data_IF_729343460421
#
_entry.id   IF_729343460421
#
_cell.length_a   1.000
_cell.length_b   1.000
_cell.length_c   1.000
_cell.angle_alpha   90.00
_cell.angle_beta   90.00
_cell.angle_gamma   90.00
#
_symmetry.space_group_name_H-M   'P 1'
#
loop_
_entity.id
_entity.type
_entity.pdbx_description
1 polymer ?
#
# COMPACT_ATOMS: atom_id res chain seq x y z
N UNK A 1 20.09 20.83 -28.92
CA UNK A 1 21.26 21.54 -29.03
C UNK A 1 21.63 22.59 -30.20
N UNK A 2 20.81 22.44 -31.49
CA UNK A 2 20.93 23.55 -32.45
C UNK A 2 20.11 24.71 -32.11
N UNK A 3 18.96 24.50 -31.72
CA UNK A 3 18.22 25.82 -31.41
C UNK A 3 18.70 26.42 -29.78
N UNK A 4 19.53 25.90 -29.07
CA UNK A 4 19.55 26.28 -27.78
C UNK A 4 20.55 27.16 -27.47
N UNK A 5 22.25 26.25 -28.44
CA UNK A 5 23.24 25.89 -28.20
C UNK A 5 23.69 25.29 -27.28
N UNK A 6 24.71 24.66 -26.89
CA UNK A 6 25.55 24.10 -25.86
C UNK A 6 25.67 23.83 -24.67
N UNK A 7 26.63 25.64 -24.55
CA UNK A 7 26.96 25.59 -23.48
C UNK A 7 27.46 26.64 -23.05
N UNK A 8 27.41 27.99 -24.23
CA UNK A 8 28.00 29.14 -23.78
C UNK A 8 27.01 30.23 -23.53
N UNK A 9 25.47 29.78 -23.93
CA UNK A 9 24.82 30.88 -23.48
C UNK A 9 24.39 30.55 -22.15
N UNK A 10 23.06 31.52 -21.58
CA UNK A 10 22.40 31.32 -19.83
C UNK A 10 21.51 30.27 -20.66
N UNK A 11 20.61 30.36 -21.67
CA UNK A 11 19.82 29.92 -21.93
C UNK A 11 19.85 28.39 -22.63
N UNK A 12 21.44 27.28 -22.71
CA UNK A 12 21.54 26.50 -23.12
C UNK A 12 21.30 25.42 -22.81
N UNK A 13 21.20 24.37 -23.74
CA UNK A 13 20.60 22.95 -23.27
C UNK A 13 21.84 22.55 -22.06
N UNK A 14 22.84 22.08 -22.34
CA UNK A 14 23.56 21.92 -20.89
C UNK A 14 23.63 22.29 -19.34
N UNK A 15 23.15 23.75 -19.50
CA UNK A 15 23.26 24.01 -18.34
C UNK A 15 21.74 23.81 -17.51
N UNK A 16 20.44 22.97 -18.25
CA UNK A 16 19.93 22.78 -17.50
C UNK A 16 19.87 21.31 -16.71
N UNK A 17 19.43 20.68 -15.54
CA UNK A 17 19.79 19.79 -15.02
C UNK A 17 19.00 18.37 -15.47
N UNK A 18 18.15 18.69 -16.34
CA UNK A 18 16.83 17.51 -17.04
C UNK A 18 17.19 17.48 -17.78
N UNK A 19 17.82 18.54 -19.29
CA UNK A 19 18.51 18.18 -20.40
C UNK A 19 19.65 17.63 -20.55
N UNK A 20 20.72 17.90 -19.23
CA UNK A 20 21.99 16.93 -19.15
C UNK A 20 21.04 15.30 -19.09
N UNK A 21 20.47 15.41 -18.14
CA UNK A 21 20.47 13.98 -17.93
C UNK A 21 19.74 13.54 -18.84
N UNK A 22 18.92 13.97 -19.84
CA UNK A 22 19.01 13.45 -21.16
C UNK A 22 20.06 13.12 -22.54
N UNK A 23 20.79 13.83 -22.01
CA UNK A 23 22.05 14.23 -22.62
C UNK A 23 23.29 12.46 -22.45
N UNK A 24 22.76 12.38 -20.90
CA UNK A 24 23.65 11.53 -20.68
C UNK A 24 23.23 9.97 -21.36
N UNK A 25 21.83 9.90 -21.04
CA UNK A 25 21.19 8.76 -21.32
C UNK A 25 21.43 8.66 -22.66
N UNK A 26 21.45 9.17 -23.44
CA UNK A 26 21.10 9.06 -25.29
C UNK A 26 22.90 8.67 -25.24
N UNK A 27 24.11 9.26 -24.76
CA UNK A 27 25.41 8.92 -25.06
C UNK A 27 25.71 8.00 -23.91
N UNK A 28 25.28 7.09 -22.93
CA UNK A 28 25.21 5.74 -22.76
C UNK A 28 24.40 5.12 -23.42
N UNK A 29 23.69 4.79 -23.88
CA UNK A 29 22.86 4.45 -24.70
C UNK A 29 23.37 4.35 -26.04
N UNK A 30 24.87 4.90 -26.62
CA UNK A 30 24.97 4.88 -27.93
C UNK A 30 26.79 4.43 -27.48
N UNK A 31 27.54 4.78 -26.67
CA UNK A 31 28.43 3.88 -26.11
C UNK A 31 28.16 2.21 -25.46
N UNK A 32 27.10 1.99 -25.17
CA UNK A 32 26.85 1.01 -24.82
C UNK A 32 26.57 -0.45 -26.41
N UNK A 33 26.27 0.66 -27.46
CA UNK A 33 26.08 -0.07 -28.73
C UNK A 33 27.16 -0.31 -29.28
N UNK A 34 28.30 0.36 -29.22
CA UNK A 34 29.32 -0.11 -29.78
C UNK A 34 30.48 -0.82 -29.16
N UNK A 35 30.03 -0.82 -27.76
CA UNK A 35 30.95 -1.79 -26.94
C UNK A 35 30.05 -2.97 -26.88
N UNK A 36 29.89 -4.00 -27.88
CA UNK A 36 29.61 -5.04 -27.89
C UNK A 36 30.09 -6.57 -27.20
N UNK A 37 31.40 -5.89 -27.16
CA UNK A 37 32.21 -7.38 -25.72
C UNK A 37 31.93 -7.12 -24.50
N UNK A 38 31.31 -8.23 -24.14
CA UNK A 38 30.15 -8.72 -22.97
C UNK A 38 31.17 -9.16 -22.09
N UNK A 39 32.68 -8.76 -22.31
CA UNK A 39 33.89 -9.42 -21.22
C UNK A 39 34.21 -8.10 -20.41
N UNK A 40 33.51 -7.01 -20.71
CA UNK A 40 34.27 -5.61 -19.85
C UNK A 40 33.03 -5.27 -18.85
N UNK A 41 33.26 -5.37 -17.48
CA UNK A 41 32.37 -5.42 -16.40
C UNK A 41 31.83 -3.94 -16.06
N UNK A 42 32.82 -2.99 -16.49
CA UNK A 42 32.22 -1.49 -17.13
C UNK A 42 30.92 -1.43 -18.01
N UNK A 43 30.89 -2.50 -19.36
CA UNK A 43 29.83 -2.68 -20.06
C UNK A 43 28.72 -2.64 -19.42
N UNK A 44 28.53 -3.60 -18.44
CA UNK A 44 27.71 -3.88 -17.35
C UNK A 44 26.95 -2.83 -16.98
N UNK A 45 27.95 -2.32 -16.24
CA UNK A 45 27.42 -1.05 -15.76
C UNK A 45 26.95 0.15 -16.48
N UNK A 46 27.35 0.33 -17.51
CA UNK A 46 26.83 1.31 -19.41
C UNK A 46 25.42 0.55 -19.10
N UNK A 47 25.23 -0.40 -19.30
CA UNK A 47 23.92 -1.39 -19.41
C UNK A 47 22.56 -1.09 -18.57
N UNK A 48 23.24 -0.89 -16.97
CA UNK A 48 22.58 -0.61 -16.02
C UNK A 48 21.89 0.91 -16.67
N UNK A 49 22.84 1.94 -16.76
CA UNK A 49 22.64 3.54 -16.38
C UNK A 49 21.18 3.60 -17.60
N UNK A 50 20.94 2.96 -18.48
CA UNK A 50 19.91 2.61 -19.26
C UNK A 50 18.70 2.81 -18.71
N UNK A 51 18.38 2.15 -17.15
CA UNK A 51 17.35 2.66 -16.38
C UNK A 51 16.92 3.63 -15.84
N UNK A 52 18.15 5.06 -16.60
CA UNK A 52 17.62 6.17 -15.96
C UNK A 52 16.58 6.89 -17.45
N UNK A 53 16.13 6.09 -18.42
CA UNK A 53 15.62 6.64 -19.50
C UNK A 53 14.10 7.26 -19.33
N UNK A 54 13.56 6.14 -18.02
CA UNK A 54 12.29 6.77 -18.17
C UNK A 54 12.08 8.13 -17.44
N UNK A 55 13.51 8.38 -16.34
CA UNK A 55 13.26 9.60 -15.83
C UNK A 55 13.39 11.19 -16.78
N UNK A 56 13.35 10.83 -18.09
CA UNK A 56 12.96 11.77 -18.93
C UNK A 56 11.85 12.38 -18.61
N UNK A 57 11.22 11.76 -18.57
CA UNK A 57 9.12 11.52 -18.70
C UNK A 57 9.10 12.98 -17.29
N UNK A 58 10.04 12.56 -16.10
CA UNK A 58 10.06 14.22 -15.56
C UNK A 58 10.05 15.40 -16.03
N UNK A 59 10.72 15.56 -16.86
CA UNK A 59 11.04 17.31 -17.66
C UNK A 59 9.91 17.29 -18.77
N UNK A 60 9.14 16.34 -18.94
CA UNK A 60 7.66 16.04 -20.54
C UNK A 60 6.47 16.38 -19.44
N UNK A 61 6.56 15.82 -17.81
CA UNK A 61 5.31 16.19 -17.15
C UNK A 61 5.59 16.97 -16.22
N UNK A 62 4.66 18.28 -16.57
CA UNK A 62 4.65 19.46 -15.54
C UNK A 62 4.66 19.60 -14.26
N UNK A 63 3.35 18.66 -13.89
CA UNK A 63 3.26 17.94 -12.58
C UNK A 63 3.96 16.79 -11.75
N UNK A 64 4.99 15.87 -12.31
CA UNK A 64 5.96 15.60 -11.82
C UNK A 64 7.38 16.28 -11.18
N UNK A 65 7.37 17.36 -12.57
CA UNK A 65 8.24 18.38 -12.53
C UNK A 65 8.46 19.07 -10.87
N UNK A 66 7.02 19.54 -10.56
CA UNK A 66 6.87 20.23 -9.71
C UNK A 66 6.67 19.42 -8.55
N UNK A 67 6.31 18.32 -8.07
CA UNK A 67 6.22 16.99 -6.97
C UNK A 67 7.71 17.07 -6.96
N UNK A 68 8.68 17.19 -8.00
CA UNK A 68 10.15 16.76 -7.58
C UNK A 68 11.29 17.69 -6.93
N UNK A 69 10.26 19.29 -7.15
CA UNK A 69 10.99 20.81 -7.23
C UNK A 69 10.76 20.60 -5.51
N UNK A 70 9.34 20.27 -4.87
CA UNK A 70 8.71 19.92 -3.42
C UNK A 70 9.43 19.37 -2.51
N UNK A 71 10.12 18.28 -3.27
CA UNK A 71 10.42 17.14 -2.27
C UNK A 71 12.41 17.74 -1.87
N UNK A 72 13.13 17.99 -3.22
CA UNK A 72 14.04 18.58 -2.98
C UNK A 72 14.30 20.41 -1.56
N UNK A 73 13.01 21.23 -2.13
CA UNK A 73 12.82 21.98 -1.21
C UNK A 73 12.93 21.40 0.61
N UNK A 74 12.02 20.24 0.44
CA UNK A 74 12.06 19.70 2.05
C UNK A 74 13.03 19.20 1.99
N UNK A 75 14.41 18.20 1.54
CA UNK A 75 15.36 17.66 1.98
C UNK A 75 16.00 18.69 2.62
N UNK A 76 16.36 20.18 2.03
CA UNK A 76 16.94 21.12 2.77
C UNK A 76 16.98 21.28 3.91
N UNK A 77 15.26 21.33 4.25
CA UNK A 77 14.62 21.77 5.64
C UNK A 77 15.27 20.73 6.67
N UNK A 78 14.81 19.31 6.25
CA UNK A 78 14.94 17.95 7.07
C UNK A 78 16.32 17.78 7.52
N UNK A 79 17.44 18.20 6.85
CA UNK A 79 18.86 17.83 6.99
C UNK A 79 19.04 17.88 8.00
N UNK A 80 19.11 19.06 8.82
CA UNK A 80 19.26 19.02 9.93
C UNK A 80 18.87 17.64 11.05
N UNK A 81 17.84 17.32 11.17
CA UNK A 81 16.93 15.97 12.07
C UNK A 81 17.83 14.67 11.53
N UNK A 82 18.02 14.34 10.08
CA UNK A 82 18.57 13.68 9.43
C UNK A 82 19.70 13.50 10.03
N UNK A 83 20.80 14.78 10.02
CA UNK A 83 22.09 14.25 10.82
C UNK A 83 22.13 13.94 12.01
N UNK A 84 21.33 14.64 12.97
CA UNK A 84 20.68 14.31 14.12
C UNK A 84 21.18 12.74 14.91
N UNK A 85 19.51 12.57 13.88
CA UNK A 85 19.41 10.77 13.62
C UNK A 85 20.74 9.95 13.31
N UNK A 86 21.14 10.33 12.34
CA UNK A 86 22.65 9.74 11.77
C UNK A 86 23.43 9.79 12.93
N UNK A 87 23.54 10.68 13.90
CA UNK A 87 24.61 10.41 14.80
C UNK A 87 23.87 9.61 15.92
N UNK A 88 22.89 9.99 16.40
CA UNK A 88 22.44 9.10 17.19
C UNK A 88 22.84 7.26 16.91
N UNK A 89 22.28 7.19 15.82
CA UNK A 89 22.79 6.05 15.47
C UNK A 89 24.18 5.21 15.55
N UNK A 90 25.17 6.78 14.81
CA UNK A 90 26.34 6.34 15.19
C UNK A 90 27.14 6.03 17.03
N UNK A 91 26.15 6.51 17.89
CA UNK A 91 26.64 6.99 19.01
C UNK A 91 26.12 5.21 19.70
N UNK A 92 24.90 4.53 18.75
CA UNK A 92 24.66 3.47 19.27
C UNK A 92 25.19 2.41 18.85
N UNK A 93 25.82 2.87 17.79
CA UNK A 93 26.80 1.99 16.81
C UNK A 93 27.45 1.07 17.49
N UNK A 94 28.65 2.29 18.14
CA UNK A 94 29.79 2.63 18.71
C UNK A 94 29.19 1.68 20.02
N UNK A 95 28.57 1.54 20.88
CA UNK A 95 27.94 0.95 21.53
C UNK A 95 28.18 -0.13 22.14
N UNK A 96 27.15 -0.62 20.88
CA UNK A 96 26.69 -2.44 20.17
C UNK A 96 27.84 -2.91 19.37
N UNK A 97 28.89 -2.13 18.99
CA UNK A 97 29.92 -2.85 18.85
C UNK A 97 30.72 -3.25 20.33
N UNK A 98 30.53 -2.40 21.34
CA UNK A 98 31.58 -2.55 22.49
C UNK A 98 30.81 -3.77 23.10
N UNK A 99 29.46 -4.21 23.08
CA UNK A 99 28.32 -5.09 23.29
C UNK A 99 28.92 -6.80 23.04
N UNK A 100 28.53 -6.16 21.21
CA UNK A 100 28.19 -7.69 20.43
C UNK A 100 29.64 -8.27 19.76
N UNK A 101 30.41 -7.33 19.76
CA UNK A 101 31.32 -7.50 18.81
C UNK A 101 32.16 -8.98 18.89
N UNK A 102 31.96 -10.06 17.87
CA UNK A 102 32.58 -11.28 17.61
C UNK A 102 31.87 -11.85 18.46
N UNK A 103 30.10 -11.88 18.88
CA UNK A 103 29.93 -12.63 19.47
C UNK A 103 28.33 -13.12 18.89
N UNK A 104 28.03 -12.98 18.01
CA UNK A 104 27.11 -13.09 16.74
C UNK A 104 27.02 -14.44 15.85
N UNK A 105 28.33 -15.34 16.19
CA UNK A 105 28.72 -16.42 15.55
C UNK A 105 27.92 -17.69 15.89
N UNK A 106 27.72 -18.50 15.00
CA UNK A 106 27.10 -19.91 15.32
C UNK A 106 27.68 -20.71 14.04
N UNK A 107 27.66 -22.09 14.97
CA UNK A 107 27.35 -23.25 13.92
C UNK A 107 26.41 -23.80 13.64
N UNK A 108 26.00 -24.13 12.33
CA UNK A 108 25.10 -24.81 11.62
C UNK A 108 24.51 -25.79 12.87
N UNK A 109 25.98 -26.79 13.66
CA UNK A 109 25.25 -27.85 14.78
C UNK A 109 25.00 -26.95 15.90
N UNK A 110 23.93 -27.27 16.48
CA UNK A 110 23.53 -26.43 17.67
C UNK A 110 24.46 -26.77 19.15
N UNK A 111 24.82 -28.13 19.39
CA UNK A 111 25.41 -28.37 20.04
C UNK A 111 27.43 -27.97 20.39
N UNK A 112 27.46 -27.44 18.87
CA UNK A 112 29.01 -27.33 19.25
C UNK A 112 28.80 -25.76 19.04
N UNK A 113 29.73 -25.11 20.17
CA UNK A 113 29.57 -23.87 20.41
C UNK A 113 31.48 -22.97 20.08
N UNK A 114 32.57 -24.04 19.81
CA UNK A 114 33.51 -23.20 18.88
C UNK A 114 34.11 -23.11 17.58
N UNK A 115 34.35 -22.94 17.10
CA UNK A 115 35.03 -22.70 15.84
C UNK A 115 35.95 -24.04 15.24
N UNK A 116 36.44 -24.47 16.70
CA UNK A 116 37.19 -25.29 16.48
C UNK A 116 36.50 -26.81 16.13
N UNK A 117 35.26 -26.66 17.16
CA UNK A 117 34.62 -28.09 17.37
C UNK A 117 33.42 -27.73 16.21
N UNK A 118 33.31 -26.78 15.27
CA UNK A 118 32.09 -26.84 13.98
C UNK A 118 32.79 -27.23 13.28
N UNK A 119 33.53 -28.27 12.92
CA UNK A 119 33.74 -29.04 12.10
C UNK A 119 33.27 -30.18 11.53
N UNK A 120 33.37 -30.55 9.94
CA UNK A 120 33.32 -32.19 9.44
C UNK A 120 31.42 -32.06 9.45
N UNK A 121 30.97 -33.41 9.42
CA UNK A 121 29.56 -33.17 9.23
C UNK A 121 28.90 -33.60 10.34
N UNK A 122 27.74 -32.98 10.31
CA UNK A 122 26.48 -33.79 11.54
C UNK A 122 25.32 -34.33 10.81
N UNK A 123 24.52 -34.98 11.39
CA UNK A 123 23.21 -35.63 10.71
C UNK A 123 22.03 -34.37 11.20
N UNK A 124 21.13 -34.01 10.54
CA UNK A 124 19.45 -33.39 10.48
C UNK A 124 18.66 -34.12 10.86
N UNK A 125 17.58 -34.34 10.78
CA UNK A 125 16.22 -35.30 10.79
C UNK A 125 15.18 -33.63 10.44
N UNK A 126 15.25 -33.88 9.23
CA UNK A 126 13.51 -33.22 8.87
C UNK A 126 12.32 -33.57 9.10
N UNK A 127 12.21 -32.57 9.77
CA UNK A 127 10.86 -32.68 10.39
C UNK A 127 10.66 -33.50 11.67
N UNK A 128 11.82 -33.95 12.30
CA UNK A 128 11.93 -34.23 13.53
C UNK A 128 12.17 -36.18 13.25
N UNK A 129 11.94 -36.47 11.92
CA UNK A 129 11.52 -37.97 11.28
C UNK A 129 13.29 -38.23 11.62
N UNK A 130 13.52 -39.47 12.74
CA UNK A 130 14.54 -40.25 12.78
C UNK A 130 14.83 -41.34 11.75
N UNK A 131 13.82 -41.38 11.15
CA UNK A 131 14.21 -42.41 9.92
C UNK A 131 14.73 -42.11 9.07
N UNK A 132 14.60 -40.91 8.51
CA UNK A 132 15.25 -40.22 7.36
C UNK A 132 16.58 -39.55 8.06
N UNK A 133 17.78 -39.70 8.05
CA UNK A 133 18.84 -39.08 7.97
C UNK A 133 19.38 -38.25 7.41
N UNK A 134 18.91 -36.84 7.32
CA UNK A 134 20.52 -36.15 5.96
C UNK A 134 21.67 -35.94 6.48
N UNK A 135 22.83 -35.73 6.22
CA UNK A 135 23.68 -35.39 6.11
C UNK A 135 24.30 -33.98 5.59
N UNK A 136 25.05 -32.82 6.60
CA UNK A 136 25.04 -31.92 6.27
C UNK A 136 26.78 -31.54 6.91
N UNK A 137 27.27 -30.59 6.12
CA UNK A 137 28.28 -30.06 6.77
C UNK A 137 28.24 -28.94 7.93
N UNK A 138 28.80 -28.94 9.30
CA UNK A 138 29.28 -28.05 9.70
C UNK A 138 29.93 -26.15 9.67
N UNK A 139 29.40 -25.62 9.43
CA UNK A 139 29.95 -24.37 8.89
C UNK A 139 29.53 -23.11 10.40
N UNK A 140 30.82 -22.90 10.44
CA UNK A 140 30.75 -21.82 11.65
C UNK A 140 30.76 -20.54 10.73
N UNK A 141 29.33 -19.77 11.06
CA UNK A 141 29.25 -18.39 10.46
C UNK A 141 28.53 -17.17 11.04
N UNK A 142 29.10 -15.87 10.46
CA UNK A 142 28.25 -14.78 11.48
C UNK A 142 26.76 -14.86 10.58
N UNK A 143 26.23 -14.14 11.84
CA UNK A 143 24.78 -13.42 11.77
C UNK A 143 25.14 -12.41 10.63
N UNK A 144 24.22 -11.82 9.16
CA UNK A 144 24.12 -11.12 8.35
C UNK A 144 24.18 -9.55 8.70
N UNK A 145 23.77 -9.41 9.54
CA UNK A 145 23.16 -8.39 10.28
C UNK A 145 23.98 -8.70 11.81
N UNK A 146 25.09 -7.62 11.88
CA UNK A 146 26.13 -8.08 13.21
C UNK A 146 26.84 -6.50 14.12
N UNK A 147 27.70 -6.88 14.59
CA UNK A 147 28.24 -5.21 15.36
C UNK A 147 29.68 -5.78 15.55
N UNK A 148 30.52 -6.20 14.55
CA UNK A 148 31.49 -6.80 14.20
C UNK A 148 32.20 -5.35 14.02
N UNK A 149 32.33 -4.43 13.73
CA UNK A 149 32.42 -2.73 12.98
C UNK A 149 31.21 -1.96 12.83
N UNK A 150 31.41 -0.94 13.46
CA UNK A 150 30.64 0.51 13.22
C UNK A 150 29.66 0.97 12.06
N UNK A 151 30.38 0.29 11.12
CA UNK A 151 29.51 0.50 9.72
C UNK A 151 28.12 -0.75 9.67
N UNK A 152 28.83 -2.14 10.02
CA UNK A 152 27.95 -3.22 10.10
C UNK A 152 26.53 -3.62 10.96
N UNK A 153 27.20 -2.15 12.69
CA UNK A 153 26.22 -1.78 13.45
C UNK A 153 25.18 -0.98 13.19
N UNK A 154 25.94 -0.12 12.55
CA UNK A 154 24.96 0.96 11.91
C UNK A 154 23.96 0.28 10.73
N UNK A 155 24.35 -0.40 10.07
CA UNK A 155 23.13 -1.30 9.18
C UNK A 155 22.19 -2.35 10.06
N UNK A 156 22.77 -3.06 11.28
CA UNK A 156 21.82 -3.62 11.99
C UNK A 156 21.06 -2.72 12.60
N UNK A 157 21.12 -1.60 13.27
CA UNK A 157 20.79 -0.57 13.81
C UNK A 157 19.33 -0.05 12.69
N UNK A 158 19.92 0.42 11.60
CA UNK A 158 18.68 0.69 10.66
C UNK A 158 17.72 -0.04 10.14
N UNK A 159 18.19 -1.65 10.40
CA UNK A 159 17.05 -2.68 10.33
C UNK A 159 16.05 -2.75 11.40
N UNK A 160 17.26 -2.19 12.53
CA UNK A 160 15.83 -2.09 14.11
C UNK A 160 15.25 -0.88 13.78
N UNK A 161 15.68 -0.14 13.23
CA UNK A 161 14.94 1.52 13.04
C UNK A 161 13.72 1.79 12.35
N UNK A 162 13.97 0.15 11.55
CA UNK A 162 12.60 -0.05 10.71
C UNK A 162 11.68 -0.64 10.54
N UNK A 163 12.20 -0.88 12.05
CA UNK A 163 11.05 -2.29 12.55
C UNK A 163 11.01 -3.62 12.07
N UNK A 164 12.23 -4.04 10.99
CA UNK A 164 12.35 -5.25 9.99
C UNK A 164 12.98 -6.07 10.86
N UNK A 165 12.91 -7.30 10.97
CA UNK A 165 13.56 -8.36 11.65
C UNK A 165 14.39 -8.29 12.94
N UNK A 166 13.71 -6.98 13.60
CA UNK A 166 14.55 -6.32 14.47
C UNK A 166 14.53 -7.44 16.17
N UNK A 167 13.14 -8.27 16.11
CA UNK A 167 13.25 -9.59 17.13
C UNK A 167 14.52 -10.69 17.12
N UNK A 168 14.68 -10.79 15.73
CA UNK A 168 15.65 -12.18 15.48
C UNK A 168 16.96 -11.33 15.52
N UNK A 169 17.02 -10.23 15.52
CA UNK A 169 18.08 -9.76 16.06
C UNK A 169 18.51 -9.25 17.61
N UNK A 170 17.65 -8.81 18.51
CA UNK A 170 17.53 -8.92 19.47
C UNK A 170 17.74 -10.43 20.27
N UNK A 171 17.12 -11.58 19.96
CA UNK A 171 17.25 -12.84 20.07
C UNK A 171 18.64 -13.15 19.90
N UNK A 172 19.24 -13.33 18.97
CA UNK A 172 20.72 -13.12 18.80
C UNK A 172 21.45 -12.66 19.63
N UNK A 173 21.12 -11.48 19.97
CA UNK A 173 21.48 -10.59 21.06
C UNK A 173 21.82 -10.53 22.42
N UNK A 174 20.42 -11.64 23.23
CA UNK A 174 20.56 -12.00 24.28
C UNK A 174 20.94 -13.48 24.31
N UNK A 175 20.97 -13.96 23.24
CA UNK A 175 21.75 -15.38 23.61
C UNK A 175 23.34 -15.32 23.20
N UNK A 176 23.65 -13.83 23.10
CA UNK A 176 25.36 -13.62 22.88
C UNK A 176 25.83 -14.00 24.12
N UNK A 177 27.10 -15.12 23.89
CA UNK A 177 27.73 -15.58 24.73
C UNK A 177 29.01 -14.57 24.93
N UNK A 178 30.20 -15.16 24.43
CA UNK A 178 31.40 -14.63 24.20
C UNK A 178 32.22 -14.36 23.12
N UNK A 179 33.27 -13.52 22.76
CA UNK A 179 33.93 -13.72 21.80
C UNK A 179 34.22 -15.18 20.70
N UNK A 180 33.87 -15.60 19.73
CA UNK A 180 34.26 -16.47 19.17
C UNK A 180 33.69 -18.14 20.00
N UNK A 181 32.74 -17.78 20.33
CA UNK A 181 31.72 -18.63 20.88
C UNK A 181 30.60 -18.69 20.40
N UNK A 182 29.93 -19.86 20.30
CA UNK A 182 28.52 -20.16 19.99
C UNK A 182 27.22 -19.37 21.13
N UNK A 183 26.21 -18.91 20.62
CA UNK A 183 24.65 -18.63 21.72
C UNK A 183 24.77 -19.71 22.46
N UNK A 184 24.34 -19.23 23.69
CA UNK A 184 23.60 -20.08 24.91
C UNK A 184 22.14 -19.06 25.08
N UNK A 185 21.39 -20.14 25.05
CA UNK A 185 19.74 -19.93 25.09
C UNK A 185 19.80 -19.00 26.18
N UNK A 186 19.07 -17.73 26.10
CA UNK A 186 18.37 -16.68 27.34
C UNK A 186 19.77 -16.73 28.33
N UNK A 187 20.86 -16.12 27.81
CA UNK A 187 22.01 -15.75 28.59
C UNK A 187 22.18 -14.50 29.23
N UNK A 188 21.72 -13.71 28.34
CA UNK A 188 21.57 -11.72 28.80
C UNK A 188 20.70 -11.66 28.60
N UNK A 189 19.14 -11.59 29.20
CA UNK A 189 17.98 -10.95 28.88
C UNK A 189 17.83 -9.48 28.66
N UNK A 190 18.79 -9.17 29.73
CA UNK A 190 19.22 -7.41 30.46
C UNK A 190 19.41 -7.04 28.52
N UNK A 191 19.75 -7.39 27.98
CA UNK A 191 20.62 -6.79 26.69
C UNK A 191 19.54 -6.07 26.41
N UNK A 192 17.74 -6.64 26.29
CA UNK A 192 17.07 -6.57 25.51
C UNK A 192 16.82 -5.08 25.54
N UNK A 193 17.25 -3.95 27.11
CA UNK A 193 17.13 -2.90 27.53
C UNK A 193 17.54 -2.01 26.47
N UNK A 194 18.90 -2.43 25.57
CA UNK A 194 19.23 -1.40 24.83
C UNK A 194 19.16 -1.74 23.28
N UNK A 195 18.02 -2.34 22.95
CA UNK A 195 17.03 -2.64 21.82
C UNK A 195 15.77 -1.41 22.04
N UNK A 196 15.22 -1.58 23.36
CA UNK A 196 13.99 -0.99 23.66
C UNK A 196 13.93 0.62 23.58
N UNK A 197 15.54 0.79 24.17
CA UNK A 197 15.66 2.26 24.15
C UNK A 197 16.11 2.48 23.34
N UNK A 198 17.03 2.22 22.14
CA UNK A 198 17.24 2.36 20.73
C UNK A 198 16.04 2.70 20.19
N UNK A 199 15.13 2.06 20.21
CA UNK A 199 13.42 1.94 19.06
C UNK A 199 13.05 3.13 19.66
N UNK A 200 12.42 3.39 21.29
CA UNK A 200 12.31 4.47 21.30
C UNK A 200 12.56 5.77 21.27
N UNK A 201 14.05 6.06 21.14
CA UNK A 201 14.64 6.94 20.84
C UNK A 201 14.65 7.25 19.81
N UNK A 202 14.62 6.44 18.45
CA UNK A 202 14.67 6.83 16.85
C UNK A 202 13.12 6.78 16.38
N UNK A 203 11.87 6.07 17.09
CA UNK A 203 10.39 6.27 17.14
C UNK A 203 10.09 8.00 17.44
N UNK A 204 10.89 8.41 18.74
CA UNK A 204 10.57 9.46 18.55
C UNK A 204 10.95 10.34 17.40
N UNK A 205 12.67 10.37 17.45
CA UNK A 205 12.94 11.40 15.77
C UNK A 205 12.37 10.82 15.16
N UNK A 206 11.95 10.28 14.56
CA UNK A 206 11.14 9.74 13.07
C UNK A 206 9.78 9.69 12.64
N UNK A 207 8.79 9.91 14.42
CA UNK A 207 7.70 11.21 14.35
C UNK A 207 8.14 12.51 14.18
N UNK A 208 9.14 13.11 14.50
CA UNK A 208 9.68 14.49 14.95
C UNK A 208 9.95 15.07 13.16
N UNK A 209 10.54 13.86 12.26
CA UNK A 209 11.22 14.28 10.85
C UNK A 209 9.52 14.41 10.27
N UNK A 210 8.93 13.00 10.49
CA UNK A 210 7.47 13.09 9.65
C UNK A 210 6.45 14.27 9.65
N UNK A 211 6.57 14.88 10.87
CA UNK A 211 5.63 16.03 11.18
C UNK A 211 5.98 17.54 10.79
N UNK A 212 7.82 17.60 11.36
CA UNK A 212 8.40 18.80 10.35
C UNK A 212 8.36 19.35 9.35
N UNK A 213 8.60 17.72 8.40
CA UNK A 213 8.17 17.89 6.62
C UNK A 213 6.92 18.36 6.55
N UNK A 214 5.89 17.52 6.82
CA UNK A 214 4.60 18.03 6.70
C UNK A 214 3.87 19.43 7.13
N UNK A 215 4.91 20.30 8.34
CA UNK A 215 4.40 21.11 8.92
C UNK A 215 4.96 22.26 7.70
N UNK A 216 5.95 22.10 7.37
CA UNK A 216 7.04 23.02 6.53
C UNK A 216 6.53 23.11 5.03
N UNK A 217 6.19 21.82 4.90
CA UNK A 217 5.49 21.71 3.28
C UNK A 217 4.01 22.51 3.37
N UNK A 218 3.47 22.11 4.12
CA UNK A 218 2.13 22.65 3.92
C UNK A 218 1.78 24.20 4.06
N UNK A 219 3.22 24.64 5.56
CA UNK A 219 2.85 25.72 5.50
C UNK A 219 3.93 26.84 4.27
N UNK A 220 4.73 26.34 3.41
CA UNK A 220 5.21 27.24 2.32
C UNK A 220 4.52 27.05 1.09
N UNK A 221 3.79 25.82 1.26
CA UNK A 221 2.70 25.73 0.09
C UNK A 221 1.34 26.42 0.46
N UNK A 222 0.94 26.44 1.89
CA UNK A 222 -0.59 27.33 1.78
C UNK A 222 -0.36 28.36 2.05
N UNK A 223 0.37 29.27 2.90
CA UNK A 223 0.87 30.40 2.74
C UNK A 223 1.19 31.07 1.34
N UNK A 224 2.08 30.83 0.65
CA UNK A 224 2.24 31.43 -0.15
C UNK A 224 1.27 31.68 -0.97
N UNK A 225 0.16 31.01 -1.37
CA UNK A 225 -0.60 31.28 -2.62
C UNK A 225 -1.42 32.35 -1.98
N UNK A 226 -1.64 32.84 -0.74
CA UNK A 226 -2.78 33.61 0.27
C UNK A 226 -2.25 35.10 0.92
N UNK A 227 -0.18 34.93 0.40
CA UNK A 227 -0.19 36.04 0.91
C UNK A 227 -0.02 37.28 0.76
N UNK A 228 -0.21 37.78 -0.32
CA UNK A 228 -0.86 38.82 -1.29
C UNK A 228 -2.30 39.07 -1.87
N UNK A 229 -3.00 38.24 -0.87
CA UNK A 229 -4.50 38.30 -1.31
C UNK A 229 -5.50 39.36 -0.81
N UNK A 230 -5.91 40.53 -0.64
CA UNK A 230 -7.18 40.68 0.45
C UNK A 230 -8.23 40.19 0.98
N UNK A 231 -8.66 38.69 0.28
CA UNK A 231 -9.46 37.48 0.65
C UNK A 231 -8.69 36.65 1.64
N UNK A 232 -9.05 35.88 2.53
CA UNK A 232 -8.93 35.05 3.20
C UNK A 232 -9.96 33.61 2.82
N UNK A 233 -8.85 32.45 2.97
CA UNK A 233 -8.89 31.41 2.16
C UNK A 233 -10.63 31.06 2.32
N UNK A 234 -10.91 31.13 3.40
CA UNK A 234 -12.70 31.09 3.64
C UNK A 234 -13.12 31.50 2.80
N UNK A 235 -13.20 32.86 2.45
CA UNK A 235 -14.24 34.32 1.69
C UNK A 235 -14.17 33.44 0.50
N UNK A 236 -12.39 33.41 0.27
CA UNK A 236 -12.46 32.86 -1.58
C UNK A 236 -12.95 31.69 -1.71
N UNK A 237 -12.79 30.73 -1.02
CA UNK A 237 -13.66 29.71 -1.23
C UNK A 237 -15.08 30.18 -1.40
N UNK A 238 -16.09 30.71 -0.08
CA UNK A 238 -17.48 31.22 -0.41
C UNK A 238 -17.51 32.13 -1.98
N UNK A 239 -17.10 33.17 -2.18
CA UNK A 239 -16.90 33.64 -3.47
C UNK A 239 -16.65 32.53 -4.46
N UNK A 240 -16.12 31.79 -4.82
CA UNK A 240 -15.83 30.54 -5.69
C UNK A 240 -17.17 30.20 -5.61
N UNK A 241 -17.42 29.50 -4.65
CA UNK A 241 -18.74 28.64 -4.30
C UNK A 241 -20.13 29.45 -5.18
N UNK A 242 -20.32 30.51 -4.91
CA UNK A 242 -21.38 31.48 -4.74
C UNK A 242 -21.16 31.77 -6.33
N UNK A 243 -20.43 32.20 -6.94
CA UNK A 243 -20.19 32.41 -8.26
C UNK A 243 -20.19 30.78 -9.83
N UNK A 244 -19.60 29.96 -9.03
CA UNK A 244 -20.33 28.74 -9.92
C UNK A 244 -20.75 27.68 -9.62
N UNK A 245 -21.45 28.47 -8.59
CA UNK A 245 -22.86 27.00 -8.10
C UNK A 245 -23.49 27.48 -9.62
N UNK A 246 -24.41 26.06 -10.02
CA UNK A 246 -25.43 25.78 -10.72
C UNK A 246 -26.60 25.32 -10.21
N UNK A 247 -27.69 25.19 -10.89
CA UNK A 247 -29.21 24.55 -9.58
C UNK A 247 -28.89 23.05 -9.80
N UNK A 248 -29.53 22.44 -9.04
CA UNK A 248 -29.62 21.17 -9.27
C UNK A 248 -30.78 20.59 -9.89
N UNK A 249 -30.51 19.63 -11.01
CA UNK A 249 -31.66 19.54 -11.72
C UNK A 249 -32.36 18.30 -11.03
N UNK A 250 -33.47 18.45 -10.21
CA UNK A 250 -34.35 17.59 -9.80
C UNK A 250 -35.66 17.33 -11.04
N UNK A 251 -35.78 15.96 -11.19
CA UNK A 251 -36.95 15.38 -11.98
C UNK A 251 -38.01 14.88 -11.06
N UNK A 252 -39.13 15.42 -11.54
CA UNK A 252 -40.84 15.51 -10.71
C UNK A 252 -41.19 15.00 -11.95
N UNK A 253 -41.94 13.48 -12.17
CA UNK A 253 -42.88 12.73 -12.93
C UNK A 253 -44.12 13.56 -13.15
N UNK A 254 -45.07 13.66 -14.24
CA UNK A 254 -46.66 14.55 -14.27
C UNK A 254 -47.62 13.54 -13.78
N UNK A 255 -47.13 12.36 -14.42
CA UNK A 255 -47.87 11.46 -14.11
C UNK A 255 -48.81 11.26 -13.08
N UNK A 256 -50.19 11.05 -12.81
CA UNK A 256 -50.49 10.64 -11.17
C UNK A 256 -50.03 9.27 -10.88
N UNK A 257 -50.04 8.09 -11.94
CA UNK A 257 -49.52 7.00 -11.50
C UNK A 257 -47.86 6.85 -11.11
N UNK A 258 -47.31 7.45 -11.98
CA UNK A 258 -45.79 7.96 -11.85
C UNK A 258 -45.40 8.37 -10.66
N UNK A 259 -46.05 9.27 -10.48
CA UNK A 259 -46.38 10.02 -9.16
C UNK A 259 -46.39 9.69 -7.71
N UNK A 260 -47.14 8.65 -7.49
CA UNK A 260 -47.51 7.75 -6.60
C UNK A 260 -46.29 7.07 -6.51
N UNK A 261 -45.93 6.35 -7.09
CA UNK A 261 -44.32 5.79 -7.17
C UNK A 261 -43.26 6.21 -6.74
N UNK A 262 -42.82 7.61 -7.44
CA UNK A 262 -42.23 8.82 -7.00
C UNK A 262 -42.08 9.04 -5.42
N UNK A 263 -42.98 9.26 -5.01
CA UNK A 263 -43.37 9.77 -3.57
C UNK A 263 -43.02 8.79 -2.89
N UNK A 264 -43.71 7.14 -3.59
CA UNK A 264 -43.12 6.30 -2.44
C UNK A 264 -41.42 6.13 -2.00
N UNK A 265 -41.25 5.75 -3.33
CA UNK A 265 -39.69 5.64 -3.17
C UNK A 265 -38.64 6.66 -2.41
N UNK A 266 -38.89 8.06 -3.19
CA UNK A 266 -38.85 9.57 -1.94
C UNK A 266 -39.02 9.26 -0.66
N UNK A 267 -39.76 8.48 0.12
CA UNK A 267 -40.06 8.38 1.18
C UNK A 267 -39.29 7.94 2.52
N UNK A 268 -39.04 8.49 3.39
CA UNK A 268 -37.84 8.03 4.62
C UNK A 268 -38.19 6.50 5.14
N UNK A 269 -39.83 5.93 4.95
CA UNK A 269 -40.04 4.90 5.18
C UNK A 269 -39.27 3.67 4.26
N UNK A 270 -39.35 4.00 2.90
CA UNK A 270 -38.93 2.75 2.19
C UNK A 270 -37.18 3.18 2.10
N UNK A 271 -36.72 4.46 2.28
CA UNK A 271 -35.57 4.21 2.77
C UNK A 271 -34.59 3.24 4.01
N UNK A 272 -35.42 3.24 4.78
CA UNK A 272 -35.26 2.77 6.24
C UNK A 272 -35.52 0.81 5.80
N UNK A 273 -36.19 0.91 4.98
CA UNK A 273 -36.15 -0.51 4.80
C UNK A 273 -35.35 -1.01 4.06
N UNK A 274 -35.14 -0.18 3.02
CA UNK A 274 -33.80 -0.56 2.34
C UNK A 274 -32.72 -0.63 2.83
N UNK A 275 -32.25 -0.12 3.77
CA UNK A 275 -31.17 0.14 4.67
C UNK A 275 -31.02 -1.28 5.71
N UNK A 276 -31.99 -1.57 6.45
CA UNK A 276 -32.37 -2.77 7.32
C UNK A 276 -32.27 -3.94 6.14
N UNK A 277 -32.45 -3.90 5.05
CA UNK A 277 -32.35 -5.02 4.40
C UNK A 277 -31.16 -5.56 4.00
N UNK A 278 -30.20 -4.21 3.68
CA UNK A 278 -28.95 -4.04 3.66
C UNK A 278 -27.96 -4.77 4.63
N UNK A 279 -28.51 -4.37 5.69
CA UNK A 279 -27.81 -5.47 7.61
C UNK A 279 -28.14 -6.24 6.99
N UNK A 280 -29.04 -7.00 6.99
CA UNK A 280 -29.95 -8.13 7.16
C UNK A 280 -28.84 -8.99 6.20
N UNK A 281 -28.79 -8.68 4.59
CA UNK A 281 -27.83 -9.03 4.28
C UNK A 281 -26.47 -9.56 4.49
N UNK A 282 -25.95 -8.59 5.10
CA UNK A 282 -24.49 -8.28 5.28
C UNK A 282 -24.53 -9.13 6.12
N UNK A 283 -25.34 -9.37 7.49
CA UNK A 283 -25.15 -10.60 8.65
C UNK A 283 -25.34 -11.75 7.98
N UNK A 284 -26.29 -12.25 6.84
CA UNK A 284 -26.37 -13.86 6.54
C UNK A 284 -24.96 -13.79 5.99
N UNK A 285 -24.43 -12.75 5.19
CA UNK A 285 -22.95 -13.18 4.82
C UNK A 285 -22.32 -13.45 5.44
N UNK A 286 -22.23 -12.57 6.93
CA UNK A 286 -20.93 -12.69 8.04
C UNK A 286 -21.32 -14.40 8.58
N UNK A 287 -22.36 -14.37 9.05
CA UNK A 287 -22.95 -16.00 9.48
C UNK A 287 -22.06 -16.91 9.15
N UNK A 288 -21.72 -16.65 7.62
CA UNK A 288 -21.31 -18.20 6.75
C UNK A 288 -19.89 -18.66 7.04
N UNK A 289 -19.63 -19.60 7.24
CA UNK A 289 -18.49 -20.40 8.07
C UNK A 289 -17.82 -21.47 7.80
N UNK A 290 -16.64 -22.29 7.95
CA UNK A 290 -16.14 -23.40 7.03
C UNK A 290 -16.77 -24.48 8.03
N UNK A 291 -16.95 -25.75 7.13
CA UNK A 291 -17.58 -27.26 7.92
C UNK A 291 -18.97 -26.52 8.55
N UNK A 292 -19.77 -25.59 8.16
CA UNK A 292 -21.22 -25.49 8.10
C UNK A 292 -21.91 -26.68 7.82
N UNK A 293 -23.10 -27.12 8.29
CA UNK A 293 -24.13 -27.96 8.09
C UNK A 293 -24.46 -27.45 6.60
N UNK A 294 -25.07 -28.98 5.55
CA UNK A 294 -25.67 -29.04 4.64
C UNK A 294 -26.82 -28.16 4.92
N UNK A 295 -27.97 -28.41 5.94
CA UNK A 295 -29.14 -27.52 5.85
C UNK A 295 -29.07 -26.20 6.29
N UNK A 296 -27.72 -25.67 6.91
CA UNK A 296 -27.52 -24.29 6.76
C UNK A 296 -27.19 -23.52 6.31
N UNK A 297 -26.09 -24.32 5.20
CA UNK A 297 -25.79 -23.95 3.61
C UNK A 297 -27.11 -23.61 2.27
N UNK A 298 -28.34 -24.84 3.07
CA UNK A 298 -29.26 -24.37 1.84
C UNK A 298 -29.93 -23.35 2.12
N UNK A 299 -30.11 -22.87 3.49
CA UNK A 299 -31.51 -22.09 4.62
C UNK A 299 -30.36 -20.49 3.91
N UNK A 300 -29.10 -20.54 4.17
CA UNK A 300 -28.33 -19.55 3.32
C UNK A 300 -28.14 -19.06 2.02
N UNK A 301 -28.09 -19.89 1.13
CA UNK A 301 -28.83 -19.62 -0.43
C UNK A 301 -30.29 -19.62 -0.77
N UNK A 302 -31.00 -19.65 -0.12
CA UNK A 302 -32.33 -19.04 0.14
C UNK A 302 -32.96 -17.81 0.62
N UNK A 303 -32.03 -17.46 1.96
CA UNK A 303 -31.77 -16.06 1.89
C UNK A 303 -31.06 -15.46 1.19
N UNK A 304 -29.90 -15.70 0.30
CA UNK A 304 -29.14 -14.78 -0.48
C UNK A 304 -30.22 -14.73 -1.66
N UNK A 305 -31.12 -15.74 -2.06
CA UNK A 305 -32.11 -15.72 -3.25
C UNK A 305 -33.31 -14.43 -2.68
N UNK A 306 -33.68 -14.64 -2.00
CA UNK A 306 -34.70 -13.66 -1.14
C UNK A 306 -34.50 -12.43 -0.95
N UNK A 307 -32.95 -11.90 -0.66
CA UNK A 307 -32.53 -10.62 -0.19
C UNK A 307 -32.01 -10.15 -2.08
N UNK A 308 -31.85 -11.19 -2.97
CA UNK A 308 -31.35 -10.69 -4.48
C UNK A 308 -33.02 -10.28 -5.20
N UNK A 309 -34.04 -11.40 -4.84
CA UNK A 309 -35.11 -10.48 -5.22
C UNK A 309 -35.83 -9.60 -4.76
N UNK A 310 -35.63 -9.47 -3.16
CA UNK A 310 -36.17 -8.06 -2.99
C UNK A 310 -35.16 -6.96 -3.48
N UNK A 311 -34.08 -6.74 -3.63
CA UNK A 311 -33.11 -5.63 -4.34
C UNK A 311 -33.82 -5.47 -6.00
N UNK A 312 -34.19 -6.72 -6.54
CA UNK A 312 -34.54 -6.79 -7.90
C UNK A 312 -35.94 -5.57 -8.11
N UNK A 313 -36.89 -5.80 -6.87
CA UNK A 313 -37.99 -5.71 -7.01
C UNK A 313 -37.49 -3.97 -6.63
N UNK A 314 -36.58 -3.42 -5.91
CA UNK A 314 -36.26 -2.02 -5.13
C UNK A 314 -35.98 -1.51 -6.94
N UNK A 315 -35.12 -2.15 -7.53
CA UNK A 315 -34.65 -1.70 -8.70
C UNK A 315 -35.80 -1.45 -9.64
N UNK A 316 -36.62 -2.31 -10.01
CA UNK A 316 -37.98 -2.38 -11.09
C UNK A 316 -38.98 -0.62 -10.13
N UNK A 317 -39.21 -0.74 -8.96
CA UNK A 317 -39.84 0.29 -8.43
C UNK A 317 -39.29 1.62 -8.94
N UNK A 318 -37.47 1.90 -8.80
CA UNK A 318 -36.96 2.85 -9.32
C UNK A 318 -37.10 3.29 -10.69
N UNK A 319 -37.23 1.99 -11.60
CA UNK A 319 -37.31 2.01 -12.76
C UNK A 319 -38.91 2.62 -13.26
N UNK A 320 -39.73 2.74 -12.57
CA UNK A 320 -41.31 2.32 -12.93
C UNK A 320 -41.51 4.28 -12.24
N UNK A 321 -40.28 4.45 -11.31
CA UNK A 321 -41.03 5.81 -10.82
C UNK A 321 -39.98 7.02 -11.63
N UNK A 322 -39.08 7.15 -12.11
CA UNK A 322 -37.83 7.66 -13.08
C UNK A 322 -37.51 7.42 -14.23
N UNK A 323 -38.14 6.70 -14.62
CA UNK A 323 -37.59 6.01 -16.25
C UNK A 323 -36.43 5.65 -16.26
N UNK A 324 -36.24 5.11 -17.44
CA UNK A 324 -34.85 4.66 -17.85
C UNK A 324 -33.55 5.58 -17.88
N UNK A 325 -34.19 6.72 -18.76
CA UNK A 325 -33.35 7.83 -18.66
C UNK A 325 -33.23 8.48 -17.19
N UNK A 326 -33.74 9.08 -16.32
CA UNK A 326 -33.19 9.37 -15.50
C UNK A 326 -32.65 8.51 -14.05
N UNK A 327 -33.06 7.22 -14.56
CA UNK A 327 -32.90 6.53 -13.43
C UNK A 327 -30.85 6.09 -13.89
N UNK A 328 -30.43 6.01 -14.68
CA UNK A 328 -29.05 5.92 -15.13
C UNK A 328 -27.69 6.99 -15.02
N UNK A 329 -29.10 8.33 -15.06
CA UNK A 329 -28.46 9.64 -14.51
C UNK A 329 -27.91 9.68 -13.51
N UNK A 330 -28.30 9.21 -12.92
CA UNK A 330 -27.57 9.13 -11.34
C UNK A 330 -26.52 7.79 -11.12
N UNK A 331 -25.51 8.33 -10.71
CA UNK A 331 -24.43 7.31 -10.30
C UNK A 331 -24.65 6.10 -9.29
N UNK A 332 -25.50 6.59 -8.00
CA UNK A 332 -25.68 5.16 -7.34
C UNK A 332 -26.53 4.93 -7.89
N UNK A 333 -27.89 5.10 -8.38
CA UNK A 333 -28.70 3.78 -9.46
C UNK A 333 -28.18 3.08 -10.21
N UNK A 334 -27.25 3.92 -11.11
CA UNK A 334 -26.37 2.99 -11.95
C UNK A 334 -25.74 1.60 -11.27
N UNK A 335 -25.10 1.88 -10.79
CA UNK A 335 -24.25 1.46 -9.61
C UNK A 335 -25.15 0.30 -8.81
N UNK A 336 -25.94 0.36 -8.18
CA UNK A 336 -27.26 -0.57 -7.74
C UNK A 336 -27.72 -1.44 -8.96
N UNK A 337 -28.27 -0.69 -9.96
CA UNK A 337 -28.26 -1.70 -11.46
C UNK A 337 -27.75 -2.81 -11.91
N UNK A 338 -26.03 -2.13 -11.83
CA UNK A 338 -25.10 -3.38 -12.08
C UNK A 338 -24.85 -4.61 -11.12
N UNK A 339 -25.11 -4.01 -9.54
CA UNK A 339 -25.18 -5.12 -8.70
C UNK A 339 -26.37 -5.83 -9.04
N UNK A 340 -27.44 -5.56 -8.98
CA UNK A 340 -28.41 -6.39 -8.93
C UNK A 340 -28.76 -7.27 -10.38
N UNK A 341 -28.59 -6.95 -11.77
CA UNK A 341 -28.19 -7.77 -12.62
C UNK A 341 -26.89 -8.29 -12.25
N UNK A 342 -25.67 -7.81 -12.13
CA UNK A 342 -24.47 -9.25 -11.21
C UNK A 342 -25.50 -10.25 -10.66
N UNK A 343 -25.66 -10.12 -9.53
CA UNK A 343 -26.59 -10.85 -8.80
C UNK A 343 -27.66 -11.67 -9.09
N UNK A 344 -28.50 -11.28 -10.59
CA UNK A 344 -29.27 -12.26 -11.02
C UNK A 344 -28.23 -12.83 -11.81
N UNK A 345 -27.53 -12.84 -12.58
CA UNK A 345 -26.66 -13.56 -13.61
C UNK A 345 -25.99 -14.23 -12.98
N UNK A 346 -25.74 -14.48 -11.19
CA UNK A 346 -24.84 -15.28 -10.27
C UNK A 346 -25.73 -16.37 -9.73
N UNK A 347 -26.97 -16.18 -10.04
CA UNK A 347 -28.29 -17.09 -9.94
C UNK A 347 -28.38 -17.75 -10.85
N UNK A 348 -28.57 -17.24 -12.11
CA UNK A 348 -28.79 -18.04 -13.06
C UNK A 348 -28.05 -18.67 -13.88
N UNK A 349 -26.45 -18.20 -13.25
CA UNK A 349 -25.14 -19.44 -13.72
C UNK A 349 -25.19 -20.57 -12.74
N UNK A 350 -25.73 -20.26 -11.57
CA UNK A 350 -25.33 -21.18 -10.11
C UNK A 350 -26.61 -22.10 -10.67
N UNK A 351 -27.40 -21.99 -11.08
CA UNK A 351 -28.89 -22.98 -11.62
C UNK A 351 -28.00 -23.92 -12.73
N UNK A 352 -27.85 -23.09 -13.62
CA UNK A 352 -27.85 -23.51 -15.03
C UNK A 352 -26.41 -24.63 -14.80
N UNK A 353 -25.56 -24.31 -13.99
CA UNK A 353 -24.46 -24.97 -13.76
C UNK A 353 -24.89 -26.61 -12.60
N UNK A 354 -26.22 -26.38 -11.90
CA UNK A 354 -26.41 -28.05 -11.19
C UNK A 354 -27.25 -28.78 -12.78
N UNK A 355 -27.57 -28.28 -13.63
CA UNK A 355 -28.26 -28.91 -14.63
C UNK A 355 -26.81 -29.28 -15.71
N UNK A 356 -26.50 -29.05 -15.82
CA UNK A 356 -25.03 -29.06 -17.11
C UNK A 356 -23.44 -29.75 -16.37
N UNK A 357 -23.66 -31.17 -16.08
CA UNK A 357 -22.09 -31.98 -15.40
C UNK A 357 -20.77 -31.04 -16.20
N UNK A 358 -20.59 -29.74 -16.07
CA UNK A 358 -19.55 -29.83 -16.73
C UNK A 358 -18.62 -28.36 -16.76
N UNK A 359 -16.86 -28.77 -16.65
CA UNK A 359 -16.11 -27.11 -16.69
C UNK A 359 -15.33 -26.63 -15.63
N UNK A 360 -14.10 -26.92 -15.61
CA UNK A 360 -13.21 -26.08 -14.33
C UNK A 360 -13.52 -24.83 -14.39
N UNK A 361 -13.42 -24.33 -16.21
CA UNK A 361 -13.82 -22.89 -15.94
C UNK A 361 -15.25 -22.07 -15.28
N UNK A 362 -15.76 -23.22 -15.58
CA UNK A 362 -17.41 -22.33 -14.85
C UNK A 362 -16.75 -22.10 -13.31
N UNK A 363 -16.55 -22.75 -12.93
CA UNK A 363 -16.16 -22.78 -11.47
C UNK A 363 -15.28 -20.91 -10.82
N UNK A 364 -14.50 -20.85 -11.39
CA UNK A 364 -13.86 -19.70 -11.55
C UNK A 364 -14.35 -18.63 -11.42
N UNK A 365 -15.46 -18.49 -12.88
CA UNK A 365 -16.54 -17.51 -12.93
C UNK A 365 -17.41 -17.66 -11.70
N UNK A 366 -17.70 -18.50 -11.42
CA UNK A 366 -18.97 -18.44 -10.19
C UNK A 366 -18.57 -17.88 -8.79
N UNK A 367 -17.08 -18.37 -8.62
CA UNK A 367 -16.76 -17.18 -7.57
C UNK A 367 -16.67 -16.05 -7.82
N UNK A 368 -16.41 -15.84 -8.94
CA UNK A 368 -16.72 -14.08 -8.82
C UNK A 368 -17.82 -13.62 -8.67
N UNK A 369 -19.01 -13.77 -9.68
CA UNK A 369 -20.15 -13.36 -9.23
C UNK A 369 -20.59 -13.63 -8.21
N UNK A 370 -20.12 -14.44 -7.23
CA UNK A 370 -20.80 -14.30 -5.57
C UNK A 370 -19.90 -12.37 -5.36
N UNK A 371 -19.12 -12.18 -5.71
CA UNK A 371 -18.60 -10.94 -5.08
C UNK A 371 -19.54 -9.63 -4.87
N UNK A 372 -20.27 -9.67 -6.24
CA UNK A 372 -21.96 -9.05 -6.39
C UNK A 372 -22.85 -8.80 -5.46
N UNK A 373 -22.48 -10.17 -4.43
CA UNK A 373 -23.05 -9.98 -2.87
C UNK A 373 -22.57 -9.31 -1.87
N UNK A 374 -21.51 -9.21 -1.98
CA UNK A 374 -21.05 -8.43 -0.71
C UNK A 374 -20.61 -6.45 -1.66
N UNK A 375 -20.71 -7.07 -2.53
CA UNK A 375 -21.01 -5.49 -3.00
C UNK A 375 -21.78 -4.65 -3.00
N UNK A 376 -23.05 -5.29 -2.41
CA UNK A 376 -24.19 -4.49 -1.98
C UNK A 376 -23.84 -3.69 -0.72
N UNK A 377 -22.90 -3.74 -0.01
CA UNK A 377 -22.61 -3.44 1.18
C UNK A 377 -22.13 -1.85 0.93
N UNK A 378 -21.54 -1.82 -0.21
CA UNK A 378 -20.89 -0.48 -0.71
C UNK A 378 -22.30 0.25 -0.98
N UNK A 379 -23.48 0.10 -0.82
CA UNK A 379 -24.58 1.03 -0.86
C UNK A 379 -25.08 1.75 0.19
N UNK A 380 -24.61 1.11 1.41
CA UNK A 380 -24.31 1.85 2.65
C UNK A 380 -23.21 3.81 2.31
N UNK A 381 -22.85 3.40 1.70
CA UNK A 381 -21.46 4.99 1.26
C UNK A 381 -22.63 5.59 0.85
N UNK A 382 -23.93 5.27 -0.08
CA UNK A 382 -24.91 6.59 -0.36
C UNK A 382 -25.45 7.12 0.70
N UNK A 383 -25.53 6.71 1.97
CA UNK A 383 -26.41 6.99 2.95
C UNK A 383 -25.29 7.39 3.75
N UNK A 384 -24.63 7.41 4.17
CA UNK A 384 -23.72 8.19 4.69
C UNK A 384 -22.77 9.31 4.24
N UNK A 385 -23.19 10.03 4.49
CA UNK A 385 -23.58 11.50 3.88
C UNK A 385 -21.55 11.99 3.95
N UNK A 386 -21.61 12.13 5.33
CA UNK A 386 -19.84 12.09 5.91
C UNK A 386 -18.78 11.37 5.36
N UNK A 387 -19.41 9.78 4.96
CA UNK A 387 -18.43 9.29 4.53
C UNK A 387 -18.01 9.68 2.79
N UNK A 388 -19.18 9.62 2.30
CA UNK A 388 -19.48 10.16 0.90
C UNK A 388 -18.99 11.15 0.90
N UNK A 389 -18.60 12.32 1.32
CA UNK A 389 -17.92 13.59 1.55
C UNK A 389 -16.52 13.36 1.53
N UNK A 390 -16.08 12.62 2.46
CA UNK A 390 -14.67 12.37 3.05
C UNK A 390 -14.17 11.64 1.87
N UNK A 391 -14.63 10.35 1.40
CA UNK A 391 -14.50 9.50 0.14
C UNK A 391 -13.99 10.10 -1.32
N UNK A 392 -15.47 10.96 -1.50
CA UNK A 392 -15.14 11.96 -2.91
C UNK A 392 -13.78 12.81 -2.57
N UNK A 393 -13.97 13.79 -1.39
CA UNK A 393 -12.38 14.34 -1.39
C UNK A 393 -11.26 13.98 -1.85
N UNK A 394 -11.31 12.45 -1.04
CA UNK A 394 -10.03 11.97 -0.87
C UNK A 394 -9.69 11.26 -2.68
N UNK A 395 -10.74 10.98 -3.19
CA UNK A 395 -10.79 10.98 -4.53
C UNK A 395 -10.22 11.82 -5.78
N UNK A 396 -10.55 12.64 -5.33
CA UNK A 396 -10.80 14.31 -6.00
C UNK A 396 -9.27 14.52 -5.51
N UNK A 397 -8.56 14.26 -4.45
CA UNK A 397 -7.52 14.98 -3.98
C UNK A 397 -6.32 14.03 -4.89
N UNK A 398 -6.75 12.60 -5.32
CA UNK A 398 -5.84 11.52 -6.04
C UNK A 398 -5.83 11.94 -7.92
N UNK A 399 -7.10 12.65 -8.13
CA UNK A 399 -7.09 13.25 -9.70
C UNK A 399 -6.46 14.37 -9.88
#
# INVERSE_FOLDING_TARGET
MTVHGAFLHQGSFCRNWFNLLDLLVVSVSLISFFLHSSAISVVKILRVLRVLRPLRAINRAKGLKHVVQCVFVAIKTIGNIMIVTTLLQFMFACIGVQLFKGKFYRCTDEAKHTPEQCKGTFVVYKDGDVSHPMVRERIWHNSDFNFDNVLMGMMALFTVSTFEGWPALLYKAIDANGENHGPVYNYRVEISIFFIVYIIIIAFFMMNIFVGFVIITFREQGESEYKNCELDKNQRQCVEFALKAQPLKLYIPKNPVQYKFWSFIQSTAFEYVMFVLILLNTVTLAVQHYEQSKVFSHVMDILNMVFTGLFTVEMLLKLLALRLRHYFIDAWNSFDALIVVGSVVDIVVTEFSFLQSSDDSSRVSITFFRLFRVMRLVKLLSKGEGIRTLLWTFVKSLQ
#
